data_IF_285812352961
#
_entry.id   IF_285812352961
#
_cell.length_a   1.000
_cell.length_b   1.000
_cell.length_c   1.000
_cell.angle_alpha   90.00
_cell.angle_beta   90.00
_cell.angle_gamma   90.00
#
_symmetry.space_group_name_H-M   'P 1'
#
loop_
_entity.id
_entity.type
_entity.pdbx_description
1 polymer ?
#
# COMPACT_ATOMS: atom_id res chain seq x y z
N UNK A 1 -14.03 -8.68 -17.11
CA UNK A 1 -13.14 -7.73 -17.60
C UNK A 1 -13.61 -6.40 -17.98
N UNK A 2 -15.04 -6.22 -18.33
CA UNK A 2 -15.54 -4.75 -18.69
C UNK A 2 -15.77 -4.31 -16.99
N UNK A 3 -16.06 -4.66 -16.14
CA UNK A 3 -16.17 -3.91 -15.10
C UNK A 3 -15.24 -3.26 -13.95
N UNK A 4 -13.80 -4.59 -14.14
CA UNK A 4 -12.63 -3.72 -13.64
C UNK A 4 -12.58 -2.68 -15.17
N UNK A 5 -11.94 -2.42 -15.93
CA UNK A 5 -11.81 -1.51 -16.76
C UNK A 5 -12.81 0.07 -16.59
N UNK A 6 -13.94 -0.26 -16.45
CA UNK A 6 -15.47 0.58 -16.01
C UNK A 6 -14.18 1.42 -14.65
N UNK A 7 -14.44 0.75 -13.52
CA UNK A 7 -14.27 0.84 -12.19
C UNK A 7 -12.80 1.62 -12.36
N UNK A 8 -11.67 1.20 -13.39
CA UNK A 8 -10.30 2.12 -13.33
C UNK A 8 -11.13 3.66 -13.75
N UNK A 9 -11.63 3.69 -15.08
CA UNK A 9 -12.06 5.10 -15.43
C UNK A 9 -12.67 5.61 -14.85
N UNK A 10 -14.10 5.42 -13.98
CA UNK A 10 -14.47 5.98 -12.80
C UNK A 10 -14.20 6.36 -12.27
N UNK A 11 -13.10 6.20 -11.48
CA UNK A 11 -12.25 6.58 -10.42
C UNK A 11 -11.07 7.12 -10.64
N UNK A 12 -10.40 7.02 -12.15
CA UNK A 12 -9.61 7.86 -13.04
C UNK A 12 -10.22 9.40 -12.88
N UNK A 13 -11.32 9.14 -13.72
CA UNK A 13 -12.06 10.47 -14.15
C UNK A 13 -12.73 11.11 -12.81
N UNK A 14 -13.16 10.58 -11.96
CA UNK A 14 -13.67 11.43 -10.56
C UNK A 14 -12.25 12.13 -10.24
N UNK A 15 -11.02 11.06 -10.08
CA UNK A 15 -9.65 12.48 -9.39
C UNK A 15 -9.25 13.45 -10.20
N UNK A 16 -9.37 13.07 -11.75
CA UNK A 16 -9.11 14.28 -12.84
C UNK A 16 -10.25 15.66 -12.86
N UNK A 17 -11.17 15.07 -12.68
CA UNK A 17 -12.06 16.38 -12.04
C UNK A 17 -12.15 16.92 -10.90
N UNK A 18 -11.93 15.48 -9.88
CA UNK A 18 -12.44 16.60 -8.49
C UNK A 18 -11.24 16.84 -8.11
N UNK A 19 -9.34 16.59 -8.43
CA UNK A 19 -8.76 17.13 -7.82
C UNK A 19 -7.89 18.49 -8.30
N UNK A 20 -8.63 19.30 -9.40
CA UNK A 20 -7.99 20.92 -9.41
C UNK A 20 -8.92 21.66 -8.99
N UNK A 21 -9.93 21.80 -8.41
CA UNK A 21 -11.18 22.51 -7.93
C UNK A 21 -10.54 22.28 -5.85
N UNK A 22 -10.18 20.84 -5.74
CA UNK A 22 -9.95 20.70 -4.49
C UNK A 22 -8.62 21.48 -4.34
N UNK A 23 -7.11 21.60 -5.07
CA UNK A 23 -6.51 22.37 -5.33
C UNK A 23 -6.39 23.66 -4.74
N UNK A 24 -7.56 24.50 -6.01
CA UNK A 24 -7.91 25.23 -5.65
C UNK A 24 -8.28 26.31 -4.29
N UNK A 25 -9.20 25.11 -3.54
CA UNK A 25 -9.66 25.58 -2.53
C UNK A 25 -8.61 25.37 -1.13
N UNK A 26 -8.18 24.48 -1.37
CA UNK A 26 -7.03 24.09 -0.20
C UNK A 26 -5.93 25.19 -0.29
N UNK A 27 -5.83 25.73 -1.56
CA UNK A 27 -4.61 26.99 -1.32
C UNK A 27 -5.37 28.21 -0.78
N UNK A 28 -6.67 28.68 -1.41
CA UNK A 28 -7.43 29.73 -0.41
C UNK A 28 -7.30 29.35 0.90
N UNK A 29 -7.47 28.57 1.09
CA UNK A 29 -7.83 27.72 3.03
C UNK A 29 -6.71 27.74 3.51
N UNK A 30 -5.43 28.27 3.05
CA UNK A 30 -3.95 28.20 3.60
C UNK A 30 -3.88 26.56 4.01
N UNK A 31 -4.61 25.48 3.75
CA UNK A 31 -4.56 23.99 3.90
C UNK A 31 -3.42 23.66 3.19
N UNK A 32 -2.17 24.32 3.71
CA UNK A 32 -0.96 23.41 2.73
C UNK A 32 0.66 23.17 3.80
N UNK A 33 1.15 22.86 3.37
CA UNK A 33 2.21 22.70 4.14
C UNK A 33 3.39 23.50 4.00
N UNK A 34 3.54 24.09 4.99
CA UNK A 34 4.71 25.47 4.81
C UNK A 34 6.04 24.77 5.19
N UNK A 35 7.01 25.43 4.20
CA UNK A 35 8.25 24.70 4.09
C UNK A 35 8.75 25.66 5.11
N UNK A 36 9.89 25.13 6.45
CA UNK A 36 10.23 25.84 7.34
C UNK A 36 10.55 25.04 8.87
N UNK A 37 10.90 23.37 8.34
CA UNK A 37 11.34 22.39 9.40
C UNK A 37 12.35 22.20 8.61
N UNK A 38 13.53 21.53 8.86
CA UNK A 38 14.92 20.76 8.22
C UNK A 38 14.58 18.88 8.10
N UNK A 39 13.17 18.72 8.08
CA UNK A 39 12.85 17.40 7.81
C UNK A 39 11.99 17.63 6.38
N UNK A 40 11.85 18.83 5.95
CA UNK A 40 10.68 18.64 4.54
C UNK A 40 11.40 19.03 3.06
N UNK A 41 11.39 18.28 2.50
CA UNK A 41 12.03 18.50 1.25
C UNK A 41 11.80 19.60 -0.18
N UNK A 42 10.85 20.52 0.38
CA UNK A 42 9.64 21.22 -0.23
C UNK A 42 10.05 22.11 -0.23
N UNK A 43 10.73 23.29 -1.33
CA UNK A 43 10.43 24.71 -1.19
C UNK A 43 9.43 25.30 -1.77
N UNK A 44 8.02 24.63 -2.10
CA UNK A 44 6.85 25.19 -1.84
C UNK A 44 6.04 24.81 -1.21
N UNK A 45 4.90 25.78 -1.20
CA UNK A 45 3.64 25.87 -0.12
C UNK A 45 2.64 25.09 -0.58
N UNK A 46 2.79 23.35 -0.72
CA UNK A 46 1.81 22.80 -1.43
C UNK A 46 0.78 21.68 -0.37
N UNK A 47 -0.38 21.74 -0.89
CA UNK A 47 -1.65 21.44 -0.43
C UNK A 47 -1.76 19.48 0.15
N UNK A 48 -1.85 19.28 1.35
CA UNK A 48 -1.69 17.95 1.62
C UNK A 48 -2.93 17.34 2.30
N UNK A 49 -3.76 17.54 1.10
CA UNK A 49 -5.35 16.82 1.08
C UNK A 49 -5.82 16.11 -0.03
N UNK A 50 -4.57 15.49 -0.61
CA UNK A 50 -5.01 14.63 -2.05
C UNK A 50 -5.97 13.49 -1.64
N UNK A 51 -5.61 13.21 -0.07
CA UNK A 51 -6.46 12.29 0.24
C UNK A 51 -8.08 11.81 0.06
N UNK A 52 -8.84 13.37 0.23
CA UNK A 52 -9.94 13.43 0.16
C UNK A 52 -10.41 13.00 -1.64
N UNK A 53 -9.97 13.66 -2.57
CA UNK A 53 -10.54 13.15 -3.96
C UNK A 53 -9.98 11.57 -3.94
N UNK A 54 -8.87 10.81 -3.34
CA UNK A 54 -8.68 9.48 -3.67
C UNK A 54 -9.54 8.42 -2.76
N UNK A 55 -9.97 9.29 -1.84
CA UNK A 55 -11.40 7.90 -0.75
C UNK A 55 -12.59 8.89 -1.73
N UNK A 56 -12.91 9.43 -1.82
CA UNK A 56 -14.02 9.58 -2.62
C UNK A 56 -14.57 9.08 -3.92
N UNK A 57 -13.29 9.15 -4.57
CA UNK A 57 -13.15 8.39 -6.03
C UNK A 57 -12.69 7.04 -5.84
N UNK A 58 -12.30 6.65 -4.88
CA UNK A 58 -12.27 4.99 -4.51
C UNK A 58 -13.73 4.55 -4.42
N UNK A 59 -14.41 5.22 -3.36
CA UNK A 59 -15.33 4.65 -2.41
C UNK A 59 -16.86 5.03 -3.63
N UNK A 60 -16.59 6.15 -3.91
CA UNK A 60 -17.55 5.79 -5.34
C UNK A 60 -17.73 4.80 -6.33
N UNK A 61 -16.47 4.53 -7.00
CA UNK A 61 -16.63 3.98 -8.17
C UNK A 61 -16.63 2.17 -7.60
N UNK A 62 -15.90 1.81 -5.85
CA UNK A 62 -15.94 0.60 -5.34
C UNK A 62 -17.50 0.21 -5.28
N UNK A 63 -18.20 1.25 -4.68
CA UNK A 63 -20.09 0.99 -4.12
C UNK A 63 -20.71 0.68 -5.52
N UNK A 64 -20.40 1.48 -6.59
CA UNK A 64 -20.94 1.96 -7.68
C UNK A 64 -21.10 0.31 -8.82
N UNK A 65 -19.48 -0.14 -8.88
CA UNK A 65 -19.52 -1.53 -9.10
C UNK A 65 -19.68 -2.56 -8.90
N UNK A 66 -19.34 -2.75 -7.75
CA UNK A 66 -19.67 -3.91 -6.31
C UNK A 66 -21.01 -4.05 -6.88
N UNK A 67 -22.19 -2.93 -6.75
CA UNK A 67 -23.64 -2.75 -6.60
C UNK A 67 -24.16 -3.55 -7.92
N UNK A 68 -23.56 -3.03 -8.62
CA UNK A 68 -23.83 -3.33 -10.79
C UNK A 68 -23.58 -4.84 -10.51
N UNK A 69 -22.10 -5.63 -9.74
CA UNK A 69 -21.71 -6.84 -10.12
C UNK A 69 -22.21 -8.12 -9.35
N UNK A 70 -23.08 -8.59 -9.46
CA UNK A 70 -24.45 -9.46 -9.32
C UNK A 70 -23.40 -10.35 -8.31
N UNK A 71 -22.66 -9.75 -7.48
CA UNK A 71 -22.13 -10.49 -6.36
C UNK A 71 -22.85 -11.18 -5.17
N UNK A 72 -22.76 -12.60 -5.14
CA UNK A 72 -23.67 -12.85 -3.57
C UNK A 72 -23.19 -12.22 -2.66
N UNK A 73 -24.50 -11.71 -1.84
CA UNK A 73 -24.54 -11.17 -0.87
C UNK A 73 -23.54 -11.30 0.43
N UNK A 74 -23.22 -13.19 0.76
CA UNK A 74 -22.26 -13.45 1.31
C UNK A 74 -20.79 -12.95 0.66
N UNK A 75 -20.17 -12.98 -0.62
CA UNK A 75 -18.84 -12.28 -0.82
C UNK A 75 -18.89 -10.71 -0.70
N UNK A 76 -20.06 -9.91 -0.77
CA UNK A 76 -20.30 -8.64 -0.96
C UNK A 76 -19.68 -8.14 0.84
N UNK A 77 -20.35 -9.25 1.89
CA UNK A 77 -20.64 -8.29 2.79
C UNK A 77 -19.45 -7.92 3.63
N UNK A 78 -17.87 -8.86 3.53
CA UNK A 78 -16.92 -8.14 4.03
C UNK A 78 -16.19 -6.82 3.23
N UNK A 79 -16.84 -6.46 2.29
CA UNK A 79 -16.50 -5.23 1.61
C UNK A 79 -17.31 -4.52 2.13
N UNK A 80 -18.36 -4.50 2.54
CA UNK A 80 -19.37 -3.47 3.50
C UNK A 80 -18.39 -2.98 4.72
N UNK A 81 -17.91 -3.87 5.16
CA UNK A 81 -17.43 -4.03 6.31
C UNK A 81 -15.82 -3.02 6.31
N UNK A 82 -14.96 -3.54 4.88
CA UNK A 82 -13.95 -3.15 4.84
C UNK A 82 -14.54 -1.23 4.55
N UNK A 83 -15.00 -1.17 3.71
CA UNK A 83 -15.63 0.46 2.92
C UNK A 83 -16.37 1.23 4.30
N UNK A 84 -16.88 0.64 4.92
CA UNK A 84 -17.49 1.46 5.95
C UNK A 84 -16.51 1.85 7.00
N UNK A 85 -15.35 0.95 7.67
CA UNK A 85 -13.96 0.99 7.89
C UNK A 85 -12.70 2.20 7.50
N UNK A 86 -13.24 2.08 5.50
CA UNK A 86 -12.56 3.14 5.31
C UNK A 86 -12.77 4.49 6.02
N UNK A 87 -14.14 4.80 6.46
CA UNK A 87 -14.45 6.49 6.51
C UNK A 87 -13.70 7.18 7.61
N UNK A 88 -14.15 6.09 8.87
CA UNK A 88 -13.23 6.76 10.00
C UNK A 88 -11.82 7.35 10.61
N UNK A 89 -11.28 5.85 9.18
CA UNK A 89 -9.55 5.90 9.24
C UNK A 89 -8.90 7.15 8.49
N UNK A 90 -10.26 7.55 7.37
CA UNK A 90 -10.10 8.52 5.99
C UNK A 90 -9.89 10.04 7.24
N UNK A 91 -10.82 9.92 8.23
CA UNK A 91 -11.43 11.43 8.90
C UNK A 91 -10.21 11.14 9.88
N UNK A 92 -9.88 10.39 10.20
CA UNK A 92 -8.56 10.49 11.45
C UNK A 92 -7.14 11.03 10.55
N UNK A 93 -7.14 10.54 9.15
CA UNK A 93 -6.11 11.24 8.25
C UNK A 93 -6.05 12.55 8.02
N UNK A 94 -7.37 12.77 8.21
CA UNK A 94 -7.60 14.19 7.46
C UNK A 94 -7.54 15.02 8.93
N UNK A 95 -7.93 14.57 9.76
CA UNK A 95 -7.31 15.78 11.52
C UNK A 95 -6.15 15.38 11.44
N UNK A 96 -5.17 14.63 11.32
CA UNK A 96 -4.01 14.43 11.09
C UNK A 96 -3.18 15.37 10.31
N UNK A 97 -3.29 15.51 8.55
CA UNK A 97 -3.24 16.35 8.12
C UNK A 97 -3.39 17.87 8.29
N UNK A 98 -4.32 18.09 9.21
CA UNK A 98 -4.73 19.67 9.39
C UNK A 98 -4.30 20.16 11.04
N UNK A 99 -4.37 19.43 11.69
CA UNK A 99 -4.04 19.92 13.01
C UNK A 99 -3.12 18.94 13.91
N UNK A 100 -3.28 17.53 13.39
CA UNK A 100 -1.97 16.86 14.07
C UNK A 100 -3.05 15.88 15.12
N UNK A 101 -2.54 14.33 15.41
CA UNK A 101 -3.19 13.48 16.37
C UNK A 101 -1.72 13.05 17.04
N UNK A 102 -2.20 13.22 18.20
CA UNK A 102 -1.49 12.38 19.21
C UNK A 102 -0.68 10.60 18.83
N UNK A 103 0.23 10.42 18.82
CA UNK A 103 0.80 8.88 18.25
C UNK A 103 -0.49 7.65 19.36
N UNK A 104 -0.36 7.71 19.90
CA UNK A 104 -0.85 6.96 20.76
C UNK A 104 -2.55 6.75 20.97
N UNK A 105 -3.38 7.64 20.34
CA UNK A 105 -4.56 8.43 19.76
C UNK A 105 -4.64 7.99 18.65
N UNK A 106 -3.89 7.63 17.65
CA UNK A 106 -3.67 7.64 16.50
C UNK A 106 -3.78 6.00 16.34
N UNK A 107 -2.72 5.46 16.92
CA UNK A 107 -3.06 3.80 17.48
C UNK A 107 -3.74 3.36 17.67
N UNK A 108 -4.32 3.79 18.98
CA UNK A 108 -6.10 3.00 19.39
C UNK A 108 -6.83 3.19 18.35
N UNK A 109 -7.40 4.05 17.22
CA UNK A 109 -7.78 3.68 16.01
C UNK A 109 -7.56 3.17 15.75
N UNK A 110 -6.22 2.93 15.04
CA UNK A 110 -6.07 1.84 13.88
C UNK A 110 -6.31 0.41 14.78
N UNK A 111 -6.25 -0.22 16.05
CA UNK A 111 -6.22 -0.99 16.58
C UNK A 111 -7.79 -1.69 16.39
N UNK A 112 -8.84 -0.40 17.00
CA UNK A 112 -10.16 -0.27 16.57
C UNK A 112 -9.93 -0.85 15.24
N UNK A 113 -9.99 -0.10 14.01
CA UNK A 113 -10.34 -0.47 12.98
C UNK A 113 -9.77 -1.90 12.47
N UNK A 114 -8.62 -2.13 12.46
CA UNK A 114 -8.13 -3.06 12.60
C UNK A 114 -8.86 -4.68 13.19
N UNK A 115 -9.27 -4.41 14.43
CA UNK A 115 -9.72 -5.57 14.86
C UNK A 115 -11.42 -5.36 14.15
N UNK A 116 -11.79 -4.77 13.71
CA UNK A 116 -13.48 -4.23 12.99
C UNK A 116 -13.25 -5.14 11.60
N UNK A 117 -12.09 -4.84 10.97
CA UNK A 117 -11.71 -5.64 9.88
C UNK A 117 -11.73 -6.99 10.14
N UNK A 118 -10.77 -7.79 11.07
CA UNK A 118 -10.41 -8.73 11.17
C UNK A 118 -11.39 -9.57 12.09
N UNK A 119 -12.26 -8.89 12.81
CA UNK A 119 -13.52 -10.26 13.74
C UNK A 119 -14.78 -9.85 12.38
N UNK A 120 -15.60 -8.78 12.10
CA UNK A 120 -16.45 -8.54 11.51
C UNK A 120 -16.48 -8.81 10.00
N UNK A 121 -15.26 -9.06 9.61
CA UNK A 121 -15.34 -8.93 8.21
C UNK A 121 -14.70 -10.52 8.24
N UNK A 122 -13.70 -10.90 8.72
CA UNK A 122 -13.56 -12.53 9.45
C UNK A 122 -12.00 -12.33 7.88
N UNK A 123 -11.82 -10.93 7.99
CA UNK A 123 -10.31 -10.43 6.93
C UNK A 123 -8.95 -10.76 7.34
N UNK A 124 -8.75 -12.05 8.40
CA UNK A 124 -7.41 -12.46 8.78
C UNK A 124 -6.25 -13.45 8.11
N UNK A 125 -5.23 -13.56 8.36
CA UNK A 125 -4.09 -14.85 8.26
C UNK A 125 -4.54 -16.29 9.13
N UNK A 126 -4.73 -16.84 8.73
CA UNK A 126 -5.78 -18.18 9.40
C UNK A 126 -4.39 -18.89 9.57
N UNK A 127 -3.32 -18.95 8.48
CA UNK A 127 -1.93 -19.81 8.55
C UNK A 127 -0.81 -19.28 7.84
N UNK A 128 -0.30 -20.35 7.39
CA UNK A 128 1.29 -19.63 6.93
C UNK A 128 1.60 -20.28 5.24
N UNK A 129 0.45 -21.68 5.38
CA UNK A 129 0.33 -22.25 4.23
C UNK A 129 1.39 -23.14 3.78
N UNK A 130 2.08 -23.75 4.93
CA UNK A 130 3.07 -24.62 4.25
C UNK A 130 4.34 -23.91 4.76
N UNK A 131 4.84 -22.60 4.97
CA UNK A 131 5.56 -21.62 4.93
C UNK A 131 5.76 -22.52 6.74
N UNK A 132 7.40 -22.35 6.83
CA UNK A 132 8.11 -23.54 8.14
C UNK A 132 7.11 -24.64 8.41
N UNK A 133 6.43 -25.19 7.88
CA UNK A 133 5.80 -26.29 7.99
C UNK A 133 4.44 -26.09 9.15
N UNK A 134 4.17 -24.86 8.81
CA UNK A 134 2.41 -24.53 9.58
C UNK A 134 1.77 -24.26 8.79
N UNK A 135 0.63 -25.41 8.21
CA UNK A 135 -0.12 -25.25 7.70
C UNK A 135 -1.58 -23.83 7.93
N UNK A 136 -1.87 -24.13 9.73
CA UNK A 136 -2.71 -23.16 9.96
C UNK A 136 -2.51 -22.71 11.33
N UNK A 137 -2.89 -21.50 11.77
CA UNK A 137 -2.67 -20.93 13.36
C UNK A 137 -3.95 -21.35 13.96
N UNK A 138 -3.74 -21.30 15.49
CA UNK A 138 -4.64 -20.67 16.73
C UNK A 138 -5.90 -19.78 16.15
N UNK A 139 -6.66 -19.66 16.66
CA UNK A 139 -7.70 -18.53 15.97
C UNK A 139 -7.30 -16.96 16.90
N UNK A 140 -6.78 -17.43 18.27
CA UNK A 140 -6.60 -16.22 18.86
C UNK A 140 -5.37 -15.46 17.97
N UNK A 141 -4.36 -16.67 18.03
CA UNK A 141 -3.01 -16.48 17.22
C UNK A 141 -3.52 -15.52 16.25
N UNK A 142 -4.35 -15.93 15.30
CA UNK A 142 -4.19 -15.71 13.85
C UNK A 142 -4.79 -13.82 14.29
N UNK A 143 -6.26 -13.48 15.52
CA UNK A 143 -6.51 -12.27 15.36
C UNK A 143 -5.38 -11.08 15.65
N UNK A 144 -4.34 -11.83 16.62
CA UNK A 144 -3.45 -10.74 17.30
C UNK A 144 -2.18 -10.63 15.90
N UNK A 145 -2.27 -11.84 15.15
CA UNK A 145 -0.79 -11.85 14.19
C UNK A 145 -1.78 -10.71 12.84
N UNK A 146 -2.65 -10.83 13.01
CA UNK A 146 -3.62 -9.96 11.18
C UNK A 146 -3.71 -8.41 12.01
N UNK A 147 -3.79 -7.99 13.30
CA UNK A 147 -3.58 -7.21 13.88
C UNK A 147 -2.60 -6.18 13.82
N UNK A 148 -1.43 -7.32 14.30
CA UNK A 148 0.06 -6.61 14.42
C UNK A 148 0.18 -6.33 12.60
N UNK A 149 -0.02 -7.43 11.48
CA UNK A 149 0.71 -7.51 10.08
C UNK A 149 -0.67 -6.14 9.84
N UNK A 150 -1.62 -6.11 9.74
CA UNK A 150 -2.16 -4.73 9.36
C UNK A 150 -1.83 -2.89 10.26
N UNK A 151 -1.26 -3.01 11.16
CA UNK A 151 -0.52 -2.02 11.98
C UNK A 151 0.74 -1.53 11.08
N UNK A 152 1.32 -2.91 10.89
CA UNK A 152 2.76 -3.11 10.06
C UNK A 152 2.26 -2.14 8.63
N UNK A 153 1.49 -3.10 8.12
CA UNK A 153 1.42 -2.34 6.59
C UNK A 153 1.27 -1.19 6.58
N UNK A 154 -0.38 -0.41 7.11
CA UNK A 154 -0.50 0.51 7.16
C UNK A 154 0.56 1.64 7.36
N UNK A 155 0.91 1.47 8.63
CA UNK A 155 2.44 2.41 9.01
C UNK A 155 3.88 2.82 7.70
N UNK A 156 3.68 1.35 6.82
CA UNK A 156 4.98 1.06 6.10
C UNK A 156 4.43 2.02 4.74
N UNK A 157 3.51 2.24 4.39
CA UNK A 157 2.63 2.77 3.66
C UNK A 157 2.48 4.42 3.75
N UNK A 158 2.41 4.65 4.51
CA UNK A 158 2.20 6.03 5.43
C UNK A 158 3.62 6.35 5.12
N UNK A 159 4.72 5.70 5.97
CA UNK A 159 6.09 5.79 5.62
C UNK A 159 6.90 6.85 4.53
N UNK A 160 6.26 5.74 3.47
CA UNK A 160 6.82 5.88 1.93
C UNK A 160 5.94 7.72 1.47
N UNK A 161 5.27 8.06 1.83
CA UNK A 161 4.38 9.39 1.36
C UNK A 161 5.48 10.65 1.76
N UNK A 162 6.56 10.08 1.92
CA UNK A 162 7.76 11.60 1.69
C UNK A 162 8.10 11.71 0.94
N UNK A 163 8.13 11.44 -0.67
CA UNK A 163 9.13 11.86 -1.57
C UNK A 163 7.61 12.09 -2.94
N UNK A 164 7.34 13.19 -3.94
CA UNK A 164 6.45 13.24 -4.81
C UNK A 164 6.74 12.09 -6.03
N UNK A 165 5.19 11.96 -6.09
CA UNK A 165 5.13 10.96 -7.10
C UNK A 165 5.00 9.12 -6.06
N UNK A 166 6.31 9.01 -5.00
CA UNK A 166 6.34 7.52 -4.57
C UNK A 166 5.56 6.81 -4.12
N UNK A 167 4.88 7.24 -3.58
CA UNK A 167 3.35 6.59 -2.40
C UNK A 167 2.18 6.30 -3.66
N UNK A 168 2.09 7.35 -4.57
CA UNK A 168 0.78 7.27 -5.78
C UNK A 168 1.01 5.96 -6.52
N UNK A 169 2.49 6.22 -7.03
CA UNK A 169 2.89 5.80 -8.04
C UNK A 169 2.83 3.95 -8.05
N UNK A 170 4.07 3.74 -6.53
CA UNK A 170 4.08 2.33 -5.98
C UNK A 170 2.27 1.42 -6.28
N UNK A 171 1.80 2.65 -5.44
CA UNK A 171 0.17 1.86 -5.11
C UNK A 171 -0.40 1.67 -6.17
N UNK A 172 0.04 2.04 -7.69
CA UNK A 172 -0.37 1.71 -8.60
C UNK A 172 -0.05 0.55 -9.03
N UNK A 173 2.19 0.33 -8.85
CA UNK A 173 1.87 -1.24 -9.47
C UNK A 173 1.69 -2.12 -8.12
N UNK A 174 0.98 -1.81 -7.05
CA UNK A 174 0.54 -2.44 -5.75
C UNK A 174 -1.16 -3.02 -6.23
N UNK A 175 -1.69 -2.00 -7.06
CA UNK A 175 -3.54 -2.11 -7.53
C UNK A 175 -3.35 -2.93 -8.69
N UNK A 176 -2.37 -2.64 -9.15
CA UNK A 176 -2.26 -3.52 -10.81
C UNK A 176 -2.47 -5.02 -10.62
N UNK A 177 -1.10 -5.09 -10.19
CA UNK A 177 -0.60 -6.56 -8.70
C UNK A 177 -2.21 -7.30 -8.84
N UNK A 178 -2.42 -6.47 -7.65
CA UNK A 178 -3.75 -7.32 -7.00
C UNK A 178 -5.13 -7.10 -7.96
N UNK A 179 -5.10 -6.20 -8.92
CA UNK A 179 -6.23 -6.60 -10.01
C UNK A 179 -6.23 -7.81 -10.67
N UNK A 180 -4.93 -8.02 -11.11
CA UNK A 180 -4.54 -8.93 -11.91
C UNK A 180 -4.78 -10.15 -11.59
N UNK A 181 -4.11 -10.09 -9.78
CA UNK A 181 -4.56 -11.84 -9.01
C UNK A 181 -5.80 -12.18 -9.27
N UNK A 182 -6.71 -11.01 -8.51
CA UNK A 182 -8.01 -11.24 -8.37
C UNK A 182 -9.21 -11.55 -9.35
N UNK A 183 -8.53 -10.82 -11.21
CA UNK A 183 -9.23 -10.99 -11.98
C UNK A 183 -9.26 -12.14 -12.21
N UNK A 184 -7.48 -13.14 -12.20
CA UNK A 184 -7.49 -13.85 -12.82
C UNK A 184 -7.84 -15.73 -11.50
N UNK A 185 -8.37 -15.10 -10.87
CA UNK A 185 -8.90 -15.79 -9.21
C UNK A 185 -10.11 -15.85 -9.80
N UNK A 186 -10.90 -15.11 -10.60
CA UNK A 186 -12.26 -15.16 -10.53
C UNK A 186 -13.08 -14.54 -8.97
N UNK A 187 -12.35 -13.42 -8.59
CA UNK A 187 -12.69 -12.88 -7.12
C UNK A 187 -13.45 -11.48 -7.97
N UNK A 188 -14.21 -11.02 -8.29
CA UNK A 188 -14.58 -9.84 -8.70
C UNK A 188 -14.77 -8.82 -7.96
N UNK A 189 -15.19 -8.75 -6.52
CA UNK A 189 -14.97 -7.69 -5.77
C UNK A 189 -13.87 -6.98 -4.85
N UNK A 190 -13.20 -8.36 -4.92
CA UNK A 190 -11.75 -8.04 -4.78
C UNK A 190 -10.98 -7.22 -5.88
N UNK A 191 -11.01 -7.84 -7.06
CA UNK A 191 -10.57 -6.99 -8.33
C UNK A 191 -10.86 -5.47 -8.78
N UNK A 192 -12.73 -5.45 -8.56
CA UNK A 192 -13.39 -4.09 -8.68
C UNK A 192 -12.62 -3.00 -7.65
N UNK A 193 -12.47 -3.73 -6.50
CA UNK A 193 -11.35 -2.27 -5.42
C UNK A 193 -10.28 -2.60 -5.16
N UNK A 194 -9.96 -3.45 -5.75
CA UNK A 194 -7.88 -2.62 -6.20
C UNK A 194 -7.87 -1.74 -7.79
N UNK A 195 -9.09 -2.53 -8.72
CA UNK A 195 -8.99 -1.46 -9.67
C UNK A 195 -10.10 0.03 -9.64
N UNK A 196 -10.88 0.19 -8.73
CA UNK A 196 -11.10 1.71 -8.26
C UNK A 196 -10.17 2.60 -7.37
N UNK A 197 -9.23 1.82 -6.41
CA UNK A 197 -8.05 2.65 -5.81
C UNK A 197 -6.88 2.75 -6.66
N UNK A 198 -6.66 2.08 -7.79
CA UNK A 198 -5.43 1.55 -8.79
C UNK A 198 -6.03 2.90 -9.63
N UNK A 199 -7.32 3.20 -10.19
CA UNK A 199 -7.31 3.94 -11.30
C UNK A 199 -7.49 5.41 -10.25
N UNK A 200 -7.85 5.75 -9.04
CA UNK A 200 -7.49 6.64 -8.39
C UNK A 200 -6.57 7.43 -7.97
N UNK A 201 -5.69 6.35 -7.54
CA UNK A 201 -4.21 6.64 -8.01
C UNK A 201 -3.21 6.70 -9.40
N UNK A 202 -3.93 6.54 -10.09
CA UNK A 202 -3.01 6.76 -11.81
C UNK A 202 -4.07 8.60 -11.58
N UNK A 203 -5.17 8.53 -11.46
CA UNK A 203 -5.60 10.28 -11.62
C UNK A 203 -4.73 10.94 -10.61
N UNK A 204 -4.17 10.36 -9.47
CA UNK A 204 -3.81 11.69 -8.57
C UNK A 204 -2.13 11.69 -8.68
N UNK A 205 -1.56 10.75 -9.21
CA UNK A 205 0.08 10.71 -10.13
C UNK A 205 0.13 11.97 -11.01
N UNK A 206 -1.07 12.19 -11.73
CA UNK A 206 -0.80 13.66 -12.40
C UNK A 206 -1.05 14.60 -11.91
N UNK A 207 -1.16 14.71 -10.63
CA UNK A 207 -1.08 15.93 -9.64
C UNK A 207 0.28 15.87 -8.71
N UNK A 208 0.51 14.92 -8.31
CA UNK A 208 1.60 14.46 -7.28
C UNK A 208 3.00 14.40 -8.18
N UNK A 209 2.93 13.71 -9.37
CA UNK A 209 4.29 13.64 -9.90
C UNK A 209 5.03 14.51 -9.56
N UNK A 210 6.66 14.70 -9.53
CA UNK A 210 7.46 16.09 -9.07
C UNK A 210 7.61 16.68 -10.31
N UNK A 211 7.11 18.03 -10.58
CA UNK A 211 6.66 18.78 -9.41
C UNK A 211 5.38 18.75 -8.84
N UNK A 212 5.19 18.46 -7.69
CA UNK A 212 4.33 17.60 -6.63
C UNK A 212 3.54 19.18 -6.87
N UNK A 213 1.67 19.45 -7.64
CA UNK A 213 0.62 20.02 -7.22
C UNK A 213 -0.37 19.79 -5.97
N UNK A 214 -0.09 18.60 -5.54
CA UNK A 214 -0.82 18.45 -3.84
C UNK A 214 -0.21 17.07 -3.57
N UNK A 215 -0.41 16.74 -2.08
CA UNK A 215 -0.12 15.83 -1.78
C UNK A 215 -0.56 14.81 -0.98
N UNK A 216 -0.41 13.53 -1.00
CA UNK A 216 -1.51 12.77 -0.73
C UNK A 216 -1.93 12.29 0.72
N UNK A 217 -1.12 12.63 1.67
CA UNK A 217 -1.11 13.05 3.29
C UNK A 217 -2.12 11.78 3.72
N UNK A 218 -2.00 12.58 5.06
CA UNK A 218 -2.26 10.95 6.04
C UNK A 218 -3.91 10.50 5.79
N UNK A 219 -4.53 11.01 5.43
CA UNK A 219 -5.53 11.24 4.94
C UNK A 219 -5.81 10.09 3.19
N UNK A 220 -4.84 10.11 2.59
CA UNK A 220 -4.72 9.42 1.63
C UNK A 220 -4.20 8.21 1.67
N UNK A 221 -2.91 7.89 2.69
CA UNK A 221 -1.83 7.02 2.46
C UNK A 221 -2.12 5.74 3.56
N UNK A 222 -3.02 6.09 4.67
CA UNK A 222 -4.16 5.50 5.38
C UNK A 222 -4.84 5.05 4.68
N UNK A 223 -5.52 5.27 3.93
CA UNK A 223 -6.87 4.63 3.30
C UNK A 223 -6.62 3.41 2.24
N UNK A 224 -4.54 3.73 1.51
CA UNK A 224 -4.33 2.86 0.98
C UNK A 224 -3.50 1.90 1.29
N UNK A 225 -3.33 1.66 3.13
CA UNK A 225 -2.28 0.85 3.45
C UNK A 225 -3.49 -0.14 3.69
N UNK A 226 -4.71 0.72 4.20
CA UNK A 226 -6.20 -0.43 4.66
C UNK A 226 -6.33 -1.32 3.94
N UNK A 227 -6.97 -0.58 2.79
CA UNK A 227 -7.14 -1.41 1.52
C UNK A 227 -5.98 -2.54 0.78
N UNK A 228 -4.50 -1.84 1.45
CA UNK A 228 -4.17 -2.87 0.80
C UNK A 228 -3.62 -3.65 1.55
N UNK A 229 -3.72 -3.68 3.34
CA UNK A 229 -3.58 -5.01 3.90
C UNK A 229 -4.66 -5.94 3.40
N UNK A 230 -6.38 -5.59 3.40
CA UNK A 230 -7.38 -6.68 2.74
C UNK A 230 -6.73 -7.17 1.70
N UNK A 231 -6.70 -6.14 0.58
CA UNK A 231 -5.99 -7.31 -0.64
C UNK A 231 -4.49 -8.04 -0.17
N UNK A 232 -3.86 -8.11 0.12
CA UNK A 232 -2.78 -8.55 1.05
C UNK A 232 -3.52 -10.19 1.24
N UNK A 233 -4.09 -10.07 2.74
CA UNK A 233 -5.08 -10.97 3.28
C UNK A 233 -5.25 -11.84 2.50
N UNK A 234 -6.28 -10.98 1.45
CA UNK A 234 -7.17 -12.07 0.65
C UNK A 234 -6.61 -12.68 -0.79
N UNK A 235 -4.93 -12.37 -0.97
CA UNK A 235 -4.46 -13.36 -1.80
C UNK A 235 -4.08 -13.73 -1.03
N UNK A 236 -3.49 -14.13 0.00
CA UNK A 236 -3.17 -15.27 0.51
C UNK A 236 -4.04 -16.39 1.12
N UNK A 237 -5.12 -16.03 1.61
CA UNK A 237 -6.27 -17.08 1.45
C UNK A 237 -7.21 -17.30 0.34
N UNK A 238 -6.50 -17.01 -0.52
CA UNK A 238 -7.63 -17.33 -2.40
C UNK A 238 -7.15 -18.95 -2.42
N UNK A 239 -8.66 -19.83 -2.52
CA UNK A 239 -8.50 -21.14 -2.39
C UNK A 239 -7.75 -21.78 -3.56
N UNK A 240 -7.24 -22.59 -3.63
CA UNK A 240 -6.33 -23.41 -4.20
C UNK A 240 -7.28 -24.07 -5.53
N UNK A 241 -9.16 -24.10 -5.69
CA UNK A 241 -9.73 -24.04 -6.95
C UNK A 241 -10.05 -22.88 -7.21
N UNK A 242 -10.07 -21.83 -6.85
CA UNK A 242 -9.80 -20.43 -7.74
C UNK A 242 -9.03 -20.06 -8.23
N UNK A 243 -7.95 -20.51 -7.79
CA UNK A 243 -6.33 -19.94 -9.00
C UNK A 243 -6.18 -21.19 -9.82
N UNK A 244 -6.10 -20.46 -11.55
CA UNK A 244 -6.13 -21.32 -12.57
C UNK A 244 -4.56 -21.93 -12.42
N UNK A 245 -4.51 -22.71 -13.28
CA UNK A 245 -3.48 -23.84 -13.65
C UNK A 245 -2.13 -22.98 -13.46
N UNK A 246 -2.12 -21.54 -14.60
CA UNK A 246 -0.59 -20.80 -14.49
C UNK A 246 -0.05 -20.35 -13.26
N UNK A 247 -0.73 -19.96 -12.61
CA UNK A 247 -0.74 -19.67 -11.20
C UNK A 247 -0.73 -20.36 -10.04
N UNK A 248 -1.01 -21.99 -10.03
CA UNK A 248 -1.47 -22.92 -8.82
C UNK A 248 -0.12 -22.89 -8.47
N UNK A 249 1.10 -22.45 -8.48
CA UNK A 249 2.33 -23.19 -8.33
C UNK A 249 3.14 -21.63 -7.50
N UNK A 250 2.13 -20.61 -7.81
CA UNK A 250 2.46 -19.26 -7.18
C UNK A 250 2.10 -19.32 -5.54
N UNK A 251 3.49 -18.87 -4.91
CA UNK A 251 2.83 -19.18 -3.15
C UNK A 251 2.88 -17.74 -3.35
N UNK A 252 0.99 -17.93 -2.51
CA UNK A 252 0.47 -16.73 -2.55
C UNK A 252 0.88 -15.65 -1.30
N UNK A 253 1.71 -15.99 -0.07
CA UNK A 253 2.53 -15.52 0.58
C UNK A 253 3.36 -14.46 0.08
N UNK A 254 4.45 -15.36 -0.62
CA UNK A 254 5.50 -14.76 -1.08
C UNK A 254 4.67 -13.71 -2.50
N UNK A 255 3.63 -14.25 -2.80
CA UNK A 255 3.33 -13.01 -3.94
C UNK A 255 2.45 -11.42 -3.66
N UNK A 256 1.96 -11.90 -1.52
CA UNK A 256 1.40 -10.79 -0.70
C UNK A 256 2.75 -10.03 -0.58
N UNK A 257 3.91 -10.42 0.26
CA UNK A 257 5.07 -9.77 0.12
C UNK A 257 5.79 -9.26 -0.87
N UNK A 258 5.73 -10.01 -1.95
CA UNK A 258 6.22 -9.38 -3.35
C UNK A 258 5.73 -8.18 -3.70
N UNK A 259 4.57 -8.05 -3.79
CA UNK A 259 3.71 -6.87 -3.91
C UNK A 259 4.30 -5.73 -2.77
N UNK A 260 3.93 -5.36 -1.81
CA UNK A 260 4.48 -4.82 -0.72
C UNK A 260 5.60 -4.99 0.05
N UNK A 261 6.97 -5.32 -1.05
CA UNK A 261 8.35 -5.48 -0.94
C UNK A 261 9.05 -3.94 -0.30
N UNK A 262 8.49 -3.52 -1.12
CA UNK A 262 9.43 -1.90 -0.61
C UNK A 262 8.99 -1.38 0.34
N UNK A 263 7.84 -0.95 0.60
CA UNK A 263 7.39 -0.44 1.86
C UNK A 263 7.53 -1.01 3.27
N UNK A 264 7.86 -2.92 3.36
CA UNK A 264 7.97 -3.81 4.62
C UNK A 264 9.76 -3.53 4.56
N UNK A 265 10.53 -3.77 3.56
CA UNK A 265 11.61 -3.78 3.98
C UNK A 265 12.08 -2.39 3.86
N UNK A 266 11.67 -1.12 3.14
CA UNK A 266 12.53 -0.44 3.98
C UNK A 266 11.57 0.22 5.71
N UNK A 267 10.95 -0.47 6.10
CA UNK A 267 10.61 -0.20 7.13
C UNK A 267 11.14 -1.00 8.33
N UNK A 268 11.09 -2.36 8.03
CA UNK A 268 11.94 -3.13 8.94
C UNK A 268 12.96 -2.98 8.70
N UNK A 269 14.42 -2.57 7.60
CA UNK A 269 15.16 -2.43 7.83
C UNK A 269 15.41 -0.88 8.57
N UNK A 270 14.55 0.36 8.67
CA UNK A 270 14.53 1.51 9.63
C UNK A 270 14.63 1.03 11.08
N UNK A 271 13.66 0.48 11.38
CA UNK A 271 13.27 -0.26 12.62
C UNK A 271 14.44 -0.59 13.12
N UNK A 272 15.15 -1.85 12.43
CA UNK A 272 16.16 -2.99 12.70
C UNK A 272 17.60 -2.17 12.66
N UNK A 273 17.92 -0.76 12.37
CA UNK A 273 18.85 0.13 12.26
C UNK A 273 18.44 1.29 13.36
N UNK A 274 17.77 1.52 13.94
CA UNK A 274 17.35 2.37 14.69
C UNK A 274 17.62 1.38 15.98
N UNK A 275 16.89 0.03 16.77
CA UNK A 275 17.54 -0.67 17.85
C UNK A 275 18.99 -0.65 17.86
N UNK A 276 19.70 -0.96 16.68
CA UNK A 276 20.71 -1.21 16.80
C UNK A 276 21.59 -0.14 17.33
N UNK A 277 21.24 1.27 16.86
CA UNK A 277 21.97 2.41 17.67
C UNK A 277 21.27 3.03 18.98
N UNK A 278 20.54 2.20 19.55
CA UNK A 278 19.82 2.20 20.84
C UNK A 278 19.28 3.62 20.59
N UNK A 279 18.14 4.14 19.83
CA UNK A 279 17.12 5.10 19.46
C UNK A 279 15.70 4.12 19.23
N UNK A 280 14.88 4.67 20.13
CA UNK A 280 13.34 4.51 20.11
C UNK A 280 12.83 4.19 18.12
N UNK A 281 12.48 2.90 18.18
CA UNK A 281 12.09 2.29 17.01
C UNK A 281 11.21 3.35 16.01
N UNK A 282 10.57 4.41 17.09
CA UNK A 282 9.52 4.89 16.32
C UNK A 282 10.06 6.70 16.33
N UNK A 283 11.32 6.42 17.02
CA UNK A 283 12.36 7.99 16.44
C UNK A 283 12.13 8.57 15.05
N UNK A 284 12.17 9.62 14.55
CA UNK A 284 11.61 10.31 13.33
C UNK A 284 13.07 10.07 13.07
N UNK A 285 13.61 10.00 11.96
CA UNK A 285 15.23 10.12 11.19
C UNK A 285 15.02 9.95 9.59
N UNK A 286 16.24 10.25 9.07
CA UNK A 286 15.79 10.53 7.50
C UNK A 286 16.87 9.10 6.81
N UNK A 287 16.83 7.93 7.31
CA UNK A 287 17.11 7.00 7.46
C UNK A 287 16.35 5.97 5.97
N UNK A 288 15.14 5.97 5.67
CA UNK A 288 14.32 5.23 4.99
C UNK A 288 14.79 5.78 3.20
N UNK A 289 14.66 4.61 2.20
CA UNK A 289 16.04 4.47 1.48
C UNK A 289 15.58 5.77 0.51
N UNK A 290 14.13 6.61 0.11
CA UNK A 290 13.82 7.34 -0.81
C UNK A 290 14.76 8.65 0.02
N UNK A 291 14.56 9.20 1.33
CA UNK A 291 15.76 10.18 1.92
C UNK A 291 17.40 9.99 1.50
N UNK A 292 18.12 8.34 1.44
CA UNK A 292 19.33 8.15 1.03
C UNK A 292 19.24 8.40 -0.32
N UNK A 293 18.28 8.18 -0.98
CA UNK A 293 18.55 8.64 -2.49
C UNK A 293 17.96 9.76 -3.08
N UNK A 294 17.46 10.86 -2.31
CA UNK A 294 17.89 12.19 -2.38
C UNK A 294 18.68 12.80 -1.87
N UNK A 295 19.59 12.22 -0.53
CA UNK A 295 20.58 12.73 -0.38
C UNK A 295 22.14 12.42 -0.98
N UNK A 296 21.53 11.63 -1.75
CA UNK A 296 22.87 11.29 -2.90
C UNK A 296 22.82 11.98 -4.35
N UNK A 297 21.28 12.91 -4.47
CA UNK A 297 21.76 13.60 -5.37
C UNK A 297 20.92 13.66 -6.46
N UNK A 298 19.71 12.32 -6.31
CA UNK A 298 19.08 11.45 -7.60
C UNK A 298 17.85 12.57 -7.62
N UNK A 299 17.17 13.37 -6.68
CA UNK A 299 16.10 13.95 -6.75
C UNK A 299 14.86 13.54 -6.77
N UNK A 300 13.91 14.49 -6.36
CA UNK A 300 12.16 13.05 -5.95
C UNK A 300 12.43 12.29 -7.07
N UNK A 301 12.00 12.81 -8.54
CA UNK A 301 11.55 12.19 -9.89
C UNK A 301 11.89 10.80 -10.08
N UNK A 302 13.91 10.87 -10.11
CA UNK A 302 14.39 9.50 -10.03
C UNK A 302 14.72 8.87 -9.14
N UNK A 303 14.66 9.16 -8.10
CA UNK A 303 14.04 8.85 -6.59
C UNK A 303 12.78 7.71 -6.84
N UNK A 304 11.41 8.12 -7.39
CA UNK A 304 10.09 7.84 -7.31
C UNK A 304 9.91 6.71 -8.64
N UNK A 305 11.13 6.53 -9.80
CA UNK A 305 10.57 5.71 -10.72
C UNK A 305 11.58 5.00 -10.46
N UNK A 306 12.58 5.09 -9.88
CA UNK A 306 14.18 4.06 -9.47
C UNK A 306 12.91 2.86 -8.47
N UNK A 307 12.28 3.25 -7.40
CA UNK A 307 11.49 2.53 -6.31
C UNK A 307 10.40 1.77 -6.94
N UNK A 308 9.48 2.51 -8.06
CA UNK A 308 8.61 1.97 -8.98
C UNK A 308 9.17 0.51 -9.82
N UNK A 309 10.34 0.64 -10.38
CA UNK A 309 10.91 0.20 -11.22
C UNK A 309 11.34 -1.49 -10.22
N UNK A 310 11.80 -1.02 -9.34
CA UNK A 310 12.18 -2.00 -8.11
C UNK A 310 10.54 -2.98 -7.73
N UNK A 311 9.54 -1.90 -7.44
CA UNK A 311 8.47 -2.40 -7.08
C UNK A 311 8.02 -3.57 -8.36
N UNK A 312 7.69 -2.99 -9.12
CA UNK A 312 7.61 -3.95 -10.64
C UNK A 312 8.06 -5.17 -10.20
N UNK A 313 9.60 -4.86 -10.28
CA UNK A 313 10.53 -6.31 -10.88
C UNK A 313 9.85 -7.03 -9.78
N UNK A 314 9.62 -6.95 -7.81
CA UNK A 314 9.49 -7.74 -7.03
C UNK A 314 8.19 -8.05 -7.28
N UNK A 315 7.72 -7.36 -7.97
CA UNK A 315 5.76 -8.02 -7.89
C UNK A 315 5.57 -9.27 -8.82
N UNK A 316 6.70 -8.94 -10.17
CA UNK A 316 6.60 -9.85 -11.30
C UNK A 316 7.38 -11.10 -10.55
N UNK A 317 8.25 -10.84 -10.19
CA UNK A 317 8.96 -12.02 -9.65
C UNK A 317 8.53 -13.51 -8.60
N UNK A 318 7.44 -12.51 -7.75
CA UNK A 318 6.47 -13.13 -7.15
C UNK A 318 5.62 -13.55 -7.46
N UNK A 319 5.04 -13.31 -8.89
CA UNK A 319 4.27 -14.35 -9.73
C UNK A 319 4.57 -15.27 -10.45
N UNK A 320 6.40 -15.25 -9.96
CA UNK A 320 6.93 -16.19 -10.73
C UNK A 320 6.45 -18.17 -10.23
N UNK A 321 6.87 -18.92 -10.73
CA UNK A 321 5.92 -20.18 -10.10
C UNK A 321 7.58 -20.99 -10.06
N UNK A 322 8.32 -20.71 -8.89
CA UNK A 322 9.97 -21.06 -8.90
C UNK A 322 9.77 -22.86 -8.92
N UNK A 323 8.73 -22.84 -7.81
CA UNK A 323 8.73 -24.77 -7.70
C UNK A 323 8.67 -25.56 -8.78
N UNK A 324 7.64 -25.22 -10.06
CA UNK A 324 8.09 -25.50 -11.08
C UNK A 324 9.17 -25.54 -11.78
N UNK A 325 10.26 -24.30 -11.47
CA UNK A 325 11.30 -24.05 -12.13
C UNK A 325 12.39 -24.91 -11.60
N UNK A 326 12.21 -24.97 -10.28
CA UNK A 326 13.31 -25.80 -8.89
C UNK A 326 12.77 -26.80 -8.12
N UNK A 327 12.26 -28.09 -8.21
CA UNK A 327 11.74 -29.11 -7.70
C UNK A 327 12.15 -28.86 -6.06
N UNK A 328 13.34 -28.55 -5.53
CA UNK A 328 14.20 -28.70 -4.43
C UNK A 328 13.89 -27.44 -3.68
N UNK A 329 13.19 -26.32 -4.88
CA UNK A 329 12.68 -25.17 -3.75
C UNK A 329 10.89 -25.58 -2.81
N UNK A 330 11.27 -25.74 -1.39
CA UNK A 330 9.87 -25.67 -0.60
C UNK A 330 9.39 -24.21 -0.55
N UNK A 331 8.26 -24.43 -0.11
CA UNK A 331 7.51 -23.24 0.42
C UNK A 331 8.73 -21.74 1.10
N UNK A 332 9.32 -22.39 1.78
CA UNK A 332 10.18 -21.73 3.10
C UNK A 332 11.13 -21.34 2.62
N UNK A 333 11.97 -22.19 1.93
CA UNK A 333 13.05 -21.99 0.95
C UNK A 333 13.21 -20.71 -0.27
N UNK A 334 11.56 -20.79 -0.59
CA UNK A 334 11.30 -20.01 -1.89
C UNK A 334 11.31 -18.31 -1.17
N UNK A 335 10.69 -18.33 -0.03
CA UNK A 335 9.92 -17.06 0.88
C UNK A 335 11.27 -16.53 1.69
N UNK A 336 12.63 -17.77 2.08
CA UNK A 336 13.64 -17.01 2.20
C UNK A 336 14.80 -16.44 1.80
N UNK A 337 14.79 -16.87 0.37
CA UNK A 337 15.63 -16.49 -0.75
C UNK A 337 15.03 -15.32 -1.34
N UNK A 338 13.64 -15.03 -1.24
CA UNK A 338 12.96 -13.52 -1.83
C UNK A 338 13.31 -12.65 -0.48
N UNK A 339 12.90 -12.76 0.37
CA UNK A 339 13.03 -11.98 1.92
C UNK A 339 15.08 -11.62 1.37
N UNK A 340 15.46 -12.32 1.35
CA UNK A 340 17.08 -12.17 1.11
C UNK A 340 17.66 -11.31 0.31
N UNK A 341 16.90 -11.47 -1.15
CA UNK A 341 16.99 -10.61 -2.09
C UNK A 341 16.13 -9.41 -2.03
N UNK A 342 15.10 -9.48 -1.50
CA UNK A 342 14.08 -8.10 -1.07
C UNK A 342 15.63 -7.42 -0.21
N UNK A 343 15.66 -8.05 0.60
CA UNK A 343 16.89 -7.07 2.16
C UNK A 343 18.04 -6.77 1.04
N UNK A 344 18.91 -7.75 0.34
CA UNK A 344 20.49 -7.03 -0.77
C UNK A 344 19.54 -6.29 -1.18
N UNK A 345 18.65 -6.11 -2.14
CA UNK A 345 18.69 -4.91 -3.19
C UNK A 345 17.76 -3.38 -2.54
N UNK A 346 17.22 -3.80 -1.18
CA UNK A 346 16.58 -3.06 -0.45
C UNK A 346 18.19 -2.11 0.45
N UNK A 347 19.19 -2.87 0.43
CA UNK A 347 20.45 -2.22 0.65
C UNK A 347 21.26 -1.16 -0.53
N UNK A 348 20.54 -1.91 -2.15
CA UNK A 348 21.83 -0.96 -3.26
C UNK A 348 21.67 0.48 -2.63
N UNK A 349 20.85 0.98 -2.70
CA UNK A 349 20.59 2.34 -2.44
C UNK A 349 21.85 3.24 -1.85
N UNK A 350 22.45 2.63 -0.70
CA UNK A 350 23.42 2.84 0.34
C UNK A 350 24.94 2.58 -1.11
N UNK A 351 25.05 1.90 -1.61
CA UNK A 351 25.72 1.24 -2.41
C UNK A 351 26.24 2.76 -3.65
N UNK A 352 24.79 3.39 -4.08
CA UNK A 352 25.04 3.83 -5.52
C UNK A 352 26.17 5.08 -4.97
N UNK A 353 26.20 5.87 -6.19
CA UNK A 353 27.30 6.91 -6.24
C UNK A 353 26.47 7.75 -5.51
N UNK A 354 27.37 8.88 -4.94
CA UNK A 354 26.66 10.10 -5.40
C UNK A 354 26.75 11.01 -6.14
N UNK A 355 25.77 11.60 -6.63
CA UNK A 355 25.69 11.99 -8.02
C UNK A 355 26.18 13.63 -7.57
N UNK A 356 26.99 14.38 -8.71
CA UNK A 356 27.17 15.53 -8.83
C UNK A 356 25.92 16.68 -8.43
N UNK A 357 25.37 16.86 -7.71
CA UNK A 357 24.21 18.24 -8.05
C UNK A 357 24.64 19.76 -8.94
N UNK A 358 24.07 19.73 -9.89
CA UNK A 358 23.89 21.02 -10.93
C UNK A 358 23.51 21.90 -10.39
#
# INVERSE_FOLDING_TARGET
MSLVIVSILTSFITVLFGMPPLIKVARLKQLVDKPGNDRKLHDRSTPNVGGVIIFAATIFSALAWLTISEIPLQTFRPWIVVLSTAVPIFFMGLKDDVIGIDPMKKLMIHILIGGMIIVLADIRIDGFYGLFGVETIPIYVSYLFSLFVYVVIVNAINLIDGVDGLAGGWGVVAMAAFTYWFHSTNQPGSAIVSASLGGALLGFLIFNFHPARIFMGDSGSLIVGLITFVLAVKVIGTPMEMTPEPLQGVSKPVLAMGILAYPLVDTIRVFFLRVCRGVSPFAPDKLHIHHILIGKGYGHRKTSILIWMGSVFFSFISFLNIHAMFTWFNPTTHFLAYMGCAILIGALPMLLPKLKMK
#
